data_IF_414636648574
#
_entry.id   IF_414636648574
#
_cell.length_a   1.000
_cell.length_b   1.000
_cell.length_c   1.000
_cell.angle_alpha   90.00
_cell.angle_beta   90.00
_cell.angle_gamma   90.00
#
_symmetry.space_group_name_H-M   'P 1'
#
loop_
_entity.id
_entity.type
_entity.pdbx_description
1 polymer ?
#
# COMPACT_ATOMS: atom_id res chain seq x y z
N UNK A 1 -57.49 -11.30 51.17
CA UNK A 1 -57.93 -11.13 50.34
C UNK A 1 -57.93 -10.01 50.05
N UNK A 2 -56.69 -9.20 49.29
CA UNK A 2 -56.56 -8.14 48.25
C UNK A 2 -56.24 -8.44 47.32
N UNK A 3 -57.01 -7.85 46.28
CA UNK A 3 -56.23 -8.20 44.65
C UNK A 3 -55.64 -6.55 43.99
N UNK A 4 -54.87 -6.75 43.70
CA UNK A 4 -54.47 -5.50 42.94
C UNK A 4 -54.04 -6.14 41.05
N UNK A 5 -54.61 -5.42 40.75
CA UNK A 5 -55.06 -4.91 39.32
C UNK A 5 -53.78 -4.39 38.68
N UNK A 6 -52.89 -4.94 37.75
CA UNK A 6 -51.58 -4.45 37.24
C UNK A 6 -51.95 -4.50 35.73
N UNK A 7 -52.43 -2.60 35.19
CA UNK A 7 -52.57 -2.33 34.24
C UNK A 7 -51.71 -2.16 33.63
N UNK A 8 -51.44 -3.09 31.95
CA UNK A 8 -50.38 -3.18 31.10
C UNK A 8 -50.64 -2.32 30.01
N UNK A 9 -50.11 -0.90 30.22
CA UNK A 9 -50.00 0.36 29.47
C UNK A 9 -49.33 -0.23 27.97
N UNK A 10 -49.72 -0.69 27.22
CA UNK A 10 -49.59 -1.12 25.60
C UNK A 10 -48.32 0.30 24.92
N UNK A 11 -47.45 0.80 24.97
CA UNK A 11 -47.38 2.18 24.38
C UNK A 11 -47.09 1.48 22.59
N UNK A 12 -47.95 1.93 22.01
CA UNK A 12 -48.02 1.95 20.61
C UNK A 12 -46.73 2.77 20.23
N UNK A 13 -45.46 2.27 19.65
CA UNK A 13 -44.85 3.26 18.48
C UNK A 13 -44.97 2.93 17.18
N UNK A 14 -45.47 3.95 16.67
CA UNK A 14 -45.66 4.09 14.96
C UNK A 14 -44.03 3.44 14.52
N UNK A 15 -44.13 2.66 13.74
CA UNK A 15 -43.16 2.56 13.18
C UNK A 15 -42.25 3.26 11.74
N UNK A 16 -41.78 4.25 11.96
CA UNK A 16 -41.01 5.07 11.13
C UNK A 16 -40.90 4.45 9.96
N UNK A 17 -41.20 4.01 8.88
CA UNK A 17 -40.69 3.80 7.80
C UNK A 17 -39.75 4.59 7.65
N UNK A 18 -38.36 3.43 7.23
CA UNK A 18 -37.26 4.00 6.76
C UNK A 18 -37.44 4.63 4.80
N UNK A 19 -37.10 5.51 5.14
CA UNK A 19 -37.39 6.63 3.53
C UNK A 19 -36.41 5.81 2.74
N UNK A 20 -35.96 4.98 2.04
CA UNK A 20 -34.87 4.35 1.34
C UNK A 20 -34.41 5.10 0.08
N UNK A 21 -35.22 6.13 -0.26
CA UNK A 21 -34.36 7.36 -0.98
C UNK A 21 -33.33 7.73 -0.89
N UNK A 22 -32.16 7.04 -0.67
CA UNK A 22 -30.86 7.78 -0.80
C UNK A 22 -30.64 7.67 -2.49
N UNK A 23 -29.84 9.36 -2.85
CA UNK A 23 -30.18 9.69 -4.80
C UNK A 23 -29.01 8.77 -4.92
N UNK A 24 -29.14 8.79 -6.15
CA UNK A 24 -28.14 7.50 -6.33
C UNK A 24 -26.76 8.34 -6.93
N UNK A 25 -25.67 8.06 -6.17
CA UNK A 25 -24.18 8.41 -6.33
C UNK A 25 -24.33 8.97 -7.54
N UNK A 26 -23.66 9.52 -7.89
CA UNK A 26 -23.73 10.44 -9.67
C UNK A 26 -22.27 9.52 -10.10
N UNK A 27 -22.83 8.85 -11.72
CA UNK A 27 -22.44 7.78 -11.83
C UNK A 27 -20.14 8.66 -11.68
N UNK A 28 -19.50 8.25 -11.03
CA UNK A 28 -17.94 8.43 -10.82
C UNK A 28 -17.39 8.18 -12.12
N UNK A 29 -17.34 9.23 -13.32
CA UNK A 29 -16.97 9.66 -14.63
C UNK A 29 -15.30 9.37 -14.04
N UNK A 30 -14.19 8.54 -13.55
CA UNK A 30 -12.97 8.33 -13.93
C UNK A 30 -12.58 9.40 -14.84
N UNK A 31 -11.94 10.58 -14.40
CA UNK A 31 -11.15 11.32 -15.69
C UNK A 31 -9.98 10.99 -16.13
N UNK A 32 -10.49 10.98 -17.65
CA UNK A 32 -9.77 10.33 -18.35
C UNK A 32 -8.09 10.37 -18.62
N UNK A 33 -7.16 9.99 -17.64
CA UNK A 33 -6.08 10.49 -17.33
C UNK A 33 -4.97 10.80 -17.63
N UNK A 34 -4.92 10.45 -19.50
CA UNK A 34 -4.29 10.48 -20.30
C UNK A 34 -3.82 11.77 -20.63
N UNK A 35 -4.69 12.85 -20.71
CA UNK A 35 -4.39 14.42 -20.89
C UNK A 35 -3.73 15.05 -19.83
N UNK A 36 -3.35 14.68 -18.52
CA UNK A 36 -3.53 15.55 -17.78
C UNK A 36 -1.54 15.54 -16.98
N UNK A 37 -0.59 14.48 -17.64
CA UNK A 37 0.40 15.04 -17.62
C UNK A 37 1.10 15.95 -17.45
N UNK A 38 0.75 17.08 -18.08
CA UNK A 38 1.62 18.43 -17.92
C UNK A 38 0.77 19.04 -17.02
N UNK A 39 -0.36 19.15 -16.16
CA UNK A 39 -0.86 19.55 -15.26
C UNK A 39 -0.33 19.26 -13.80
N UNK A 40 -0.41 17.94 -13.34
CA UNK A 40 0.34 17.76 -12.02
C UNK A 40 1.95 18.15 -11.80
N UNK A 41 2.23 18.15 -12.37
CA UNK A 41 3.71 18.86 -12.08
C UNK A 41 4.10 19.99 -11.83
N UNK A 42 3.05 20.95 -11.10
CA UNK A 42 3.17 22.44 -10.78
C UNK A 42 1.89 22.61 -9.30
N UNK A 43 2.07 21.61 -8.25
CA UNK A 43 1.17 21.27 -6.99
C UNK A 43 2.88 21.11 -6.00
N UNK A 44 3.75 22.16 -5.67
CA UNK A 44 4.38 21.91 -4.70
C UNK A 44 3.63 21.85 -3.44
N UNK A 45 3.40 20.65 -2.88
CA UNK A 45 2.34 20.47 -1.92
C UNK A 45 3.28 19.23 -0.85
N UNK A 46 3.46 19.74 0.12
CA UNK A 46 4.16 18.47 1.29
C UNK A 46 3.27 16.92 1.05
N UNK A 47 3.07 16.74 -0.28
CA UNK A 47 1.92 15.35 -0.16
C UNK A 47 2.99 14.11 -0.03
N UNK A 48 2.84 13.26 0.41
CA UNK A 48 3.41 11.77 1.16
C UNK A 48 3.77 10.96 -0.20
N UNK A 49 4.76 10.65 -0.19
CA UNK A 49 5.26 9.99 -1.14
C UNK A 49 4.76 9.87 -2.49
N UNK A 50 5.39 11.11 -2.80
CA UNK A 50 4.50 12.03 -3.97
C UNK A 50 4.32 10.98 -5.20
N UNK A 51 2.70 11.33 -5.88
CA UNK A 51 2.37 10.28 -6.51
C UNK A 51 3.00 9.80 -8.24
N UNK A 52 4.43 10.70 -8.27
CA UNK A 52 5.46 10.66 -9.19
C UNK A 52 6.59 9.79 -8.50
N UNK A 53 6.93 9.62 -7.29
CA UNK A 53 7.51 8.85 -6.81
C UNK A 53 7.18 7.37 -6.91
N UNK A 54 5.77 6.54 -6.38
CA UNK A 54 4.78 5.66 -6.57
C UNK A 54 5.08 5.71 -8.33
N UNK A 55 4.50 6.17 -8.52
CA UNK A 55 4.36 5.56 -10.05
C UNK A 55 5.60 5.12 -10.32
N UNK A 56 7.02 5.51 -10.25
CA UNK A 56 8.51 5.37 -10.85
C UNK A 56 8.70 3.95 -9.88
N UNK A 57 8.15 3.89 -8.57
CA UNK A 57 8.68 2.23 -8.27
C UNK A 57 7.54 1.18 -9.22
N UNK A 58 6.47 1.70 -9.52
CA UNK A 58 5.60 0.78 -10.40
C UNK A 58 6.53 0.42 -11.36
N UNK A 59 7.31 0.79 -11.99
CA UNK A 59 7.90 0.69 -13.45
C UNK A 59 8.26 -0.51 -13.74
N UNK A 60 8.04 -1.30 -14.65
CA UNK A 60 8.22 -2.61 -14.93
C UNK A 60 7.98 -3.68 -14.12
N UNK A 61 6.85 -3.32 -13.10
CA UNK A 61 6.30 -4.33 -12.38
C UNK A 61 5.19 -5.12 -13.27
N UNK A 62 4.43 -4.88 -14.11
CA UNK A 62 3.50 -5.10 -15.01
C UNK A 62 3.30 -4.36 -16.44
N UNK A 63 3.06 -5.31 -16.99
CA UNK A 63 3.06 -4.91 -18.72
C UNK A 63 1.41 -3.69 -19.10
N UNK A 64 1.32 -3.20 -19.73
CA UNK A 64 0.94 -1.84 -20.08
C UNK A 64 -0.63 -2.01 -19.60
N UNK A 65 -1.27 -2.96 -20.19
CA UNK A 65 -2.51 -3.94 -19.70
C UNK A 65 -3.34 -3.45 -18.19
N UNK A 66 -2.54 -3.95 -17.43
CA UNK A 66 -2.67 -3.51 -15.56
C UNK A 66 -1.91 -2.66 -15.11
N UNK A 67 -0.99 -1.73 -15.89
CA UNK A 67 -0.65 -0.54 -15.08
C UNK A 67 -1.54 0.39 -14.74
N UNK A 68 -2.75 0.44 -15.49
CA UNK A 68 -3.49 1.40 -15.30
C UNK A 68 -4.18 1.00 -13.27
N UNK A 69 -4.81 0.07 -13.55
CA UNK A 69 -5.17 -0.64 -12.11
C UNK A 69 -4.45 -0.23 -11.13
N UNK A 70 -2.50 -0.56 -11.16
CA UNK A 70 -1.60 -0.30 -9.73
C UNK A 70 -1.77 1.10 -9.34
N UNK A 71 -1.50 1.97 -10.70
CA UNK A 71 -1.71 3.27 -10.41
C UNK A 71 -2.87 3.93 -9.85
N UNK A 72 -4.05 3.67 -10.39
CA UNK A 72 -5.18 4.04 -9.81
C UNK A 72 -5.39 3.28 -8.16
N UNK A 73 -4.94 2.21 -7.75
CA UNK A 73 -5.04 2.02 -6.60
C UNK A 73 -4.03 2.97 -5.87
N UNK A 74 -2.54 3.52 -6.05
CA UNK A 74 -1.92 3.95 -5.63
C UNK A 74 -3.09 5.52 -4.92
N UNK A 75 -2.78 5.71 -6.19
CA UNK A 75 -3.88 7.34 -6.05
C UNK A 75 -5.24 7.35 -5.22
N UNK A 76 -6.09 5.69 -4.76
CA UNK A 76 -7.10 5.70 -4.06
C UNK A 76 -6.37 5.66 -2.63
N UNK A 77 -5.60 4.95 -2.47
CA UNK A 77 -4.67 5.27 -0.52
C UNK A 77 -4.68 6.70 -0.89
N UNK A 78 -3.83 7.12 -1.17
CA UNK A 78 -3.53 8.98 -1.58
C UNK A 78 -4.59 9.82 -1.16
N UNK A 79 -6.25 9.01 -1.84
CA UNK A 79 -7.00 10.38 -1.59
C UNK A 79 -8.51 9.62 -0.76
N UNK A 80 -8.36 8.70 -0.86
CA UNK A 80 -9.29 8.05 -0.32
C UNK A 80 -9.55 7.45 1.21
N UNK A 81 -7.82 6.84 1.11
CA UNK A 81 -7.38 6.35 2.96
C UNK A 81 -6.32 7.30 3.18
N UNK A 82 -5.99 8.72 2.99
CA UNK A 82 -5.46 9.06 3.26
C UNK A 82 -5.03 9.83 4.89
N UNK A 83 -6.37 9.18 5.33
CA UNK A 83 -6.67 9.12 6.91
C UNK A 83 -6.56 7.96 8.07
N UNK A 84 -6.13 6.82 7.16
CA UNK A 84 -5.85 5.44 7.48
C UNK A 84 -4.65 5.34 8.26
N UNK A 85 -4.12 5.58 8.89
CA UNK A 85 -2.50 5.27 9.45
C UNK A 85 -1.97 3.63 9.10
N UNK A 86 -3.18 2.78 9.27
CA UNK A 86 -2.40 1.43 8.84
C UNK A 86 -2.37 1.40 7.11
N UNK A 87 -2.97 2.18 6.47
CA UNK A 87 -2.90 1.88 4.86
C UNK A 87 -1.36 2.73 4.49
N UNK A 88 -0.61 3.61 5.50
CA UNK A 88 0.53 4.33 5.04
C UNK A 88 1.38 3.94 5.69
N UNK A 89 1.69 2.63 6.99
CA UNK A 89 2.27 2.57 7.96
C UNK A 89 2.67 3.93 8.67
N UNK A 90 1.46 4.87 9.44
CA UNK A 90 2.15 5.89 9.81
C UNK A 90 1.39 5.24 11.58
N UNK A 91 1.71 6.39 12.37
CA UNK A 91 1.02 5.80 14.15
C UNK A 91 2.26 4.59 15.09
N UNK A 92 3.07 4.50 13.93
CA UNK A 92 3.74 3.19 14.74
C UNK A 92 2.48 1.73 14.55
N UNK A 93 2.14 2.25 14.12
CA UNK A 93 0.74 0.77 14.13
C UNK A 93 1.02 -0.59 12.87
N UNK A 94 2.21 -0.80 13.51
CA UNK A 94 2.67 -1.79 12.29
C UNK A 94 1.54 -3.16 12.22
N UNK A 95 1.76 -3.89 13.13
CA UNK A 95 0.56 -4.73 13.44
C UNK A 95 -0.76 -4.67 12.78
N UNK A 96 -1.37 -3.67 12.44
CA UNK A 96 -2.78 -3.09 11.89
C UNK A 96 -2.15 -2.89 10.71
N UNK A 97 -1.02 -2.58 10.24
CA UNK A 97 -0.17 -2.18 8.35
C UNK A 97 0.09 -3.31 8.00
N UNK A 98 0.37 -4.69 8.55
CA UNK A 98 0.98 -5.91 8.31
C UNK A 98 -0.72 -6.55 8.27
N UNK A 99 -1.49 -6.53 9.18
CA UNK A 99 -3.18 -7.06 8.74
C UNK A 99 -3.70 -6.22 7.79
N UNK A 100 -3.74 -5.56 7.19
CA UNK A 100 -4.32 -4.43 6.17
C UNK A 100 -3.09 -5.23 4.58
N UNK A 101 -2.24 -5.53 4.84
CA UNK A 101 -1.57 -5.89 3.66
C UNK A 101 -2.22 -7.36 3.36
N UNK A 102 -2.02 -7.96 4.18
CA UNK A 102 -2.88 -9.75 4.89
C UNK A 102 -3.69 -9.39 4.17
N UNK A 103 -5.02 -8.34 4.03
CA UNK A 103 -6.16 -8.31 3.89
C UNK A 103 -6.40 -7.60 2.15
N UNK A 104 -5.57 -7.46 2.15
CA UNK A 104 -5.43 -7.06 0.58
C UNK A 104 -5.05 -7.99 -0.27
N UNK A 105 -4.02 -8.48 0.30
CA UNK A 105 -3.63 -9.82 -0.42
C UNK A 105 -4.60 -11.00 -0.62
N UNK A 106 -5.51 -11.57 0.21
CA UNK A 106 -6.74 -12.47 0.28
C UNK A 106 -7.54 -11.72 -0.69
N UNK A 107 -8.06 -10.33 -0.65
CA UNK A 107 -8.90 -9.52 -1.50
C UNK A 107 -8.24 -9.77 -3.11
N UNK A 108 -6.89 -9.86 -3.47
CA UNK A 108 -6.37 -10.43 -4.81
C UNK A 108 -6.96 -11.57 -5.12
N UNK A 109 -6.59 -12.21 -4.08
CA UNK A 109 -7.15 -14.03 -4.21
C UNK A 109 -8.30 -14.42 -4.77
N UNK A 110 -9.57 -13.56 -4.05
CA UNK A 110 -10.38 -14.13 -4.54
C UNK A 110 -11.00 -13.59 -5.79
N UNK A 111 -10.05 -12.22 -6.01
CA UNK A 111 -9.96 -11.87 -7.49
C UNK A 111 -9.39 -13.06 -8.63
N UNK A 112 -8.42 -13.47 -7.98
CA UNK A 112 -8.05 -14.57 -8.93
C UNK A 112 -8.88 -15.94 -9.08
N UNK A 113 -9.53 -16.43 -7.70
CA UNK A 113 -10.70 -17.45 -8.15
C UNK A 113 -11.47 -16.97 -8.86
N UNK A 114 -12.05 -15.84 -8.85
CA UNK A 114 -13.43 -15.48 -9.95
C UNK A 114 -12.54 -15.56 -11.58
N UNK A 115 -11.06 -14.70 -11.62
CA UNK A 115 -10.52 -15.11 -13.06
C UNK A 115 -10.35 -16.69 -13.39
N UNK A 116 -9.93 -17.07 -12.98
CA UNK A 116 -9.99 -18.85 -13.21
C UNK A 116 -11.24 -19.63 -12.95
N UNK A 117 -12.38 -19.21 -12.52
CA UNK A 117 -13.52 -19.36 -12.75
C UNK A 117 -14.47 -18.90 -14.18
N UNK A 118 -13.82 -17.49 -14.53
CA UNK A 118 -14.64 -17.42 -16.02
C UNK A 118 -13.67 -17.74 -16.88
N UNK A 119 -12.53 -18.26 -16.67
CA UNK A 119 -11.85 -18.73 -17.57
C UNK A 119 -12.13 -20.40 -18.20
N UNK A 120 -12.36 -21.12 -16.76
CA UNK A 120 -13.26 -22.46 -17.23
C UNK A 120 -14.32 -22.16 -17.96
N UNK A 121 -14.92 -21.18 -17.86
CA UNK A 121 -16.43 -20.73 -18.64
C UNK A 121 -15.86 -20.57 -19.81
N UNK A 122 -14.81 -20.54 -20.55
CA UNK A 122 -14.39 -19.78 -21.78
C UNK A 122 -14.87 -18.03 -21.65
N UNK A 123 -15.17 -17.72 -20.73
CA UNK A 123 -14.84 -16.76 -20.35
C UNK A 123 -13.75 -15.35 -19.84
N UNK A 124 -13.61 -15.18 -21.33
CA UNK A 124 -11.84 -14.28 -21.27
C UNK A 124 -12.19 -12.92 -21.12
N UNK A 125 -13.17 -12.41 -21.68
CA UNK A 125 -13.29 -11.16 -21.02
C UNK A 125 -13.61 -11.19 -19.60
N UNK A 126 -14.52 -12.22 -18.75
CA UNK A 126 -14.27 -12.05 -17.33
C UNK A 126 -13.72 -12.30 -16.49
N UNK A 127 -12.48 -12.91 -17.40
CA UNK A 127 -11.50 -13.52 -16.44
C UNK A 127 -10.66 -12.09 -16.48
N UNK A 128 -10.38 -11.77 -17.37
CA UNK A 128 -9.67 -9.98 -17.80
C UNK A 128 -10.27 -8.70 -16.75
N UNK A 129 -11.22 -8.82 -16.64
CA UNK A 129 -12.06 -7.91 -15.88
C UNK A 129 -11.94 -8.38 -13.98
N UNK A 130 -11.89 -9.83 -13.57
CA UNK A 130 -11.37 -10.16 -12.68
C UNK A 130 -10.11 -10.24 -11.93
N UNK A 131 -9.03 -10.13 -13.20
CA UNK A 131 -7.63 -10.08 -13.03
C UNK A 131 -6.82 -8.65 -12.96
N UNK A 132 -7.88 -7.72 -13.44
CA UNK A 132 -7.77 -6.18 -13.49
C UNK A 132 -7.92 -5.92 -11.83
N UNK A 133 -9.15 -6.43 -11.11
CA UNK A 133 -9.81 -6.04 -9.87
C UNK A 133 -8.13 -6.72 -8.77
N UNK A 134 -7.90 -8.11 -9.30
CA UNK A 134 -6.52 -8.60 -8.67
C UNK A 134 -5.59 -7.47 -8.51
N UNK A 135 -5.43 -7.01 -9.75
CA UNK A 135 -3.76 -6.24 -9.76
C UNK A 135 -4.50 -4.87 -9.12
N UNK A 136 -5.76 -4.28 -9.15
CA UNK A 136 -6.00 -3.39 -8.48
C UNK A 136 -5.49 -3.60 -6.54
N UNK A 137 -6.17 -4.77 -6.11
CA UNK A 137 -6.17 -5.01 -4.84
C UNK A 137 -4.31 -5.13 -4.38
N UNK A 138 -3.67 -5.20 -5.49
CA UNK A 138 -2.17 -5.71 -5.34
C UNK A 138 -1.72 -4.44 -5.30
N UNK A 139 -1.98 -3.06 -6.15
CA UNK A 139 -1.90 -2.15 -6.20
C UNK A 139 -1.97 -1.66 -5.00
N UNK A 140 -3.00 -1.42 -4.41
CA UNK A 140 -3.14 -0.90 -2.59
C UNK A 140 -2.12 -1.57 -1.99
N UNK A 141 -1.54 -3.15 -1.94
CA UNK A 141 -0.33 -3.20 -1.12
C UNK A 141 0.69 -3.33 -1.72
N UNK A 142 1.07 -2.82 -2.64
CA UNK A 142 2.10 -2.25 -2.78
C UNK A 142 2.36 -0.56 -2.46
N UNK A 143 1.58 0.04 -2.47
CA UNK A 143 1.19 1.63 -1.72
C UNK A 143 1.71 1.55 -0.47
N UNK A 144 1.27 0.57 0.84
CA UNK A 144 1.61 0.38 1.86
C UNK A 144 2.92 -0.56 1.90
N UNK A 145 3.62 -1.40 0.96
CA UNK A 145 4.76 -1.74 0.98
C UNK A 145 5.83 -0.91 0.99
N UNK A 146 5.70 0.36 -0.30
CA UNK A 146 6.20 1.40 -0.78
C UNK A 146 5.97 2.58 0.50
N UNK A 147 5.17 2.76 1.52
CA UNK A 147 5.02 3.70 2.31
C UNK A 147 5.70 3.55 3.78
N UNK A 148 6.34 2.28 4.17
CA UNK A 148 7.16 1.48 5.18
C UNK A 148 8.76 2.37 4.38
N UNK A 149 8.76 2.03 3.78
CA UNK A 149 10.21 2.69 3.06
C UNK A 149 10.22 4.28 3.55
N UNK A 150 9.34 4.81 3.33
CA UNK A 150 9.20 6.30 3.29
C UNK A 150 8.85 6.69 4.73
N UNK A 151 8.08 6.17 5.49
CA UNK A 151 7.27 6.65 6.52
C UNK A 151 7.90 5.79 7.84
N UNK A 152 8.86 4.99 7.77
CA UNK A 152 9.25 5.03 8.92
C UNK A 152 10.92 5.32 9.26
N UNK A 153 11.62 5.29 10.25
CA UNK A 153 13.03 5.25 10.62
C UNK A 153 13.82 4.08 10.15
N UNK A 154 13.21 3.57 9.08
CA UNK A 154 13.79 2.02 8.65
C UNK A 154 15.59 2.17 8.05
N UNK A 155 15.31 3.13 7.20
CA UNK A 155 16.49 3.42 6.02
C UNK A 155 17.34 3.97 7.33
N UNK A 156 16.90 4.58 7.93
CA UNK A 156 17.97 5.39 9.24
C UNK A 156 18.79 4.58 10.10
N UNK A 157 17.99 3.42 10.77
CA UNK A 157 18.60 1.92 11.54
C UNK A 157 19.43 1.47 10.81
N UNK A 158 18.84 0.87 9.09
CA UNK A 158 20.00 -0.09 8.40
C UNK A 158 20.84 0.19 7.79
N UNK A 159 21.12 1.43 7.66
CA UNK A 159 22.15 2.22 6.95
C UNK A 159 23.10 2.65 7.44
N UNK A 160 23.36 2.31 8.83
CA UNK A 160 24.58 2.74 9.72
C UNK A 160 25.51 1.61 9.50
N UNK A 161 25.50 0.02 9.24
CA UNK A 161 26.99 -0.50 8.97
C UNK A 161 26.94 -1.08 7.97
N UNK A 162 26.32 -0.91 6.60
CA UNK A 162 26.48 -1.22 5.70
C UNK A 162 27.38 -0.49 4.48
N UNK A 163 27.92 -1.05 3.68
CA UNK A 163 28.83 -0.24 2.46
C UNK A 163 28.40 -0.09 1.19
N UNK A 164 26.77 -0.57 1.01
CA UNK A 164 26.73 -0.28 -0.01
C UNK A 164 25.10 -0.56 0.38
N UNK A 165 24.02 0.34 -0.52
CA UNK A 165 22.43 0.42 -0.41
C UNK A 165 22.11 -1.11 -0.95
N UNK A 166 22.38 -1.22 -1.81
CA UNK A 166 22.22 -2.93 -1.87
C UNK A 166 22.18 -3.92 -0.43
N UNK A 167 23.31 -3.83 -0.16
CA UNK A 167 23.42 -4.63 1.26
C UNK A 167 22.61 -4.46 2.55
N UNK A 168 21.41 -3.41 2.60
CA UNK A 168 20.29 -3.19 2.73
C UNK A 168 19.52 -4.31 2.80
N UNK A 169 19.26 -4.93 3.90
CA UNK A 169 17.72 -5.56 3.67
C UNK A 169 16.54 -5.25 3.69
N UNK A 170 15.68 -6.23 2.39
CA UNK A 170 14.28 -5.85 2.18
C UNK A 170 13.76 -6.26 3.39
N UNK A 171 12.91 -5.56 3.71
CA UNK A 171 11.42 -6.21 4.56
C UNK A 171 10.43 -6.26 3.66
N UNK A 172 9.75 -8.01 3.73
CA UNK A 172 8.85 -7.95 3.56
C UNK A 172 7.66 -8.09 4.40
N UNK A 173 6.64 -7.29 4.61
CA UNK A 173 5.99 -7.52 5.68
C UNK A 173 4.50 -8.42 5.40
N UNK A 174 4.55 -8.92 4.36
CA UNK A 174 3.65 -10.02 4.02
C UNK A 174 4.25 -10.91 4.02
N UNK A 175 5.37 -11.47 4.56
CA UNK A 175 6.29 -12.77 4.84
C UNK A 175 6.54 -12.98 6.11
N UNK A 176 6.62 -13.96 6.76
CA UNK A 176 6.68 -14.45 7.91
C UNK A 176 8.06 -13.78 8.44
N UNK A 177 9.16 -14.21 7.56
CA UNK A 177 10.41 -13.42 7.93
C UNK A 177 10.46 -11.82 8.18
N UNK A 178 10.01 -11.47 7.45
CA UNK A 178 9.40 -9.96 7.07
C UNK A 178 9.04 -8.96 8.31
N UNK A 179 7.95 -10.17 8.72
CA UNK A 179 7.18 -9.99 10.29
C UNK A 179 7.75 -10.26 11.39
N UNK A 180 8.46 -11.03 10.89
CA UNK A 180 9.68 -11.56 11.89
C UNK A 180 10.87 -10.64 11.95
N UNK A 181 11.17 -9.75 11.33
CA UNK A 181 12.35 -8.70 11.13
C UNK A 181 11.73 -7.65 11.92
N UNK A 182 10.77 -7.03 11.30
CA UNK A 182 9.47 -5.75 12.19
C UNK A 182 9.99 -5.97 13.49
N UNK A 183 9.20 -7.26 13.82
CA UNK A 183 9.17 -7.53 15.48
C UNK A 183 10.68 -7.35 16.49
N UNK A 184 11.61 -7.93 15.24
CA UNK A 184 12.72 -7.51 15.98
C UNK A 184 13.54 -6.32 15.85
N UNK A 185 13.05 -5.41 15.30
CA UNK A 185 13.32 -4.36 14.81
C UNK A 185 13.05 -3.11 15.81
N UNK A 186 11.62 -3.16 16.24
CA UNK A 186 10.33 -2.56 17.26
C UNK A 186 11.80 -2.19 18.66
N UNK A 187 12.26 -3.11 19.38
CA UNK A 187 13.28 -3.28 20.72
C UNK A 187 13.92 -2.44 20.68
N UNK A 188 14.89 -2.48 19.25
CA UNK A 188 15.79 -1.34 18.40
C UNK A 188 15.72 -0.19 18.04
N UNK A 189 14.37 0.79 18.54
CA UNK A 189 13.81 1.38 17.85
C UNK A 189 12.82 1.95 16.43
N UNK A 190 12.96 0.86 16.17
CA UNK A 190 11.94 0.73 14.79
C UNK A 190 10.89 1.70 15.36
N UNK A 191 10.35 3.08 14.64
CA UNK A 191 9.27 3.64 15.09
C UNK A 191 8.83 4.33 13.26
N UNK A 192 7.62 4.44 13.22
CA UNK A 192 6.72 5.40 11.60
C UNK A 192 6.07 6.79 12.48
N UNK A 193 6.23 7.61 11.45
CA UNK A 193 5.65 9.16 11.68
C UNK A 193 4.05 9.09 12.12
N UNK A 194 4.12 9.85 13.30
CA UNK A 194 2.84 9.84 13.77
C UNK A 194 2.12 11.33 13.12
N UNK A 195 0.61 10.88 12.71
CA UNK A 195 -0.25 11.81 11.61
C UNK A 195 -1.23 12.19 13.08
N UNK A 196 -1.58 13.03 13.42
CA UNK A 196 -2.13 13.54 14.45
C UNK A 196 -4.07 13.25 14.06
N UNK A 197 -4.57 13.23 12.82
CA UNK A 197 -5.72 12.41 12.40
C UNK A 197 -6.52 10.86 12.46
N UNK A 198 -4.65 9.95 12.54
CA UNK A 198 -4.70 8.74 12.86
C UNK A 198 -4.90 8.08 13.78
N UNK A 199 -5.46 7.23 13.91
CA UNK A 199 -5.91 6.21 15.16
C UNK A 199 -5.76 4.88 14.97
N UNK A 200 -5.17 3.82 15.83
CA UNK A 200 -4.67 4.29 17.27
C UNK A 200 -3.16 4.76 16.91
N UNK A 201 -3.05 5.54 18.19
CA UNK A 201 -1.45 6.55 18.41
C UNK A 201 -0.83 5.21 18.89
N UNK A 202 0.31 4.95 18.40
CA UNK A 202 0.88 3.79 19.11
C UNK A 202 2.11 4.32 19.04
N UNK A 203 2.81 5.12 18.22
CA UNK A 203 4.41 5.78 18.82
C UNK A 203 4.50 5.77 20.57
N UNK A 204 6.20 5.80 20.35
CA UNK A 204 6.37 6.23 21.70
C UNK A 204 6.39 7.93 21.95
N UNK A 205 6.49 7.67 23.50
CA UNK A 205 6.62 9.56 23.89
C UNK A 205 8.09 9.92 22.73
N UNK A 206 8.02 11.08 22.35
CA UNK A 206 9.19 11.68 22.01
C UNK A 206 9.26 11.20 20.53
N UNK A 207 8.43 10.35 19.56
CA UNK A 207 8.29 9.67 18.21
C UNK A 207 8.36 11.02 17.27
N UNK A 208 8.96 11.45 16.45
CA UNK A 208 9.02 12.52 14.78
C UNK A 208 7.71 12.18 14.24
N UNK A 209 6.92 13.71 14.39
CA UNK A 209 5.94 13.36 13.17
C UNK A 209 6.27 13.00 11.91
N UNK A 210 5.11 12.31 10.96
CA UNK A 210 5.39 12.16 9.83
C UNK A 210 5.54 12.84 8.91
N UNK A 211 6.07 14.35 8.95
CA UNK A 211 6.51 14.99 7.84
C UNK A 211 8.04 15.39 8.44
N UNK A 212 8.47 14.83 9.95
CA UNK A 212 9.76 14.88 10.15
C UNK A 212 10.84 13.83 9.67
N UNK A 213 9.42 12.46 9.57
CA UNK A 213 10.67 11.02 9.52
C UNK A 213 10.25 10.93 7.32
N UNK A 214 9.34 11.53 6.84
CA UNK A 214 9.23 11.33 5.64
C UNK A 214 9.61 11.50 3.97
N UNK A 215 10.16 10.81 3.33
CA UNK A 215 11.21 10.72 2.82
C UNK A 215 10.51 10.47 1.52
N UNK A 216 9.45 11.30 1.25
CA UNK A 216 8.90 11.32 0.25
C UNK A 216 9.14 11.85 -1.14
N UNK A 217 9.89 12.96 -1.27
CA UNK A 217 11.23 13.57 -2.44
C UNK A 217 12.81 14.30 -1.57
N UNK A 218 13.58 14.52 -2.10
CA UNK A 218 14.42 14.89 -2.11
C UNK A 218 14.48 16.17 -1.68
N UNK A 219 13.22 16.95 -1.05
CA UNK A 219 13.00 18.28 -0.51
C UNK A 219 12.84 18.19 1.20
N UNK A 220 12.12 17.32 1.32
CA UNK A 220 11.72 16.28 2.65
C UNK A 220 12.42 16.40 3.50
N UNK A 221 12.32 17.10 4.74
CA UNK A 221 13.16 17.14 5.91
C UNK A 221 14.20 15.91 6.29
N UNK A 222 13.33 14.20 6.37
CA UNK A 222 14.95 13.43 6.03
C UNK A 222 15.14 12.71 4.52
N UNK A 223 14.35 12.87 3.51
CA UNK A 223 14.46 12.90 2.70
C UNK A 223 15.69 13.17 2.04
N UNK A 224 16.46 14.71 2.07
CA UNK A 224 17.11 15.32 1.62
C UNK A 224 18.59 15.37 2.53
N UNK A 225 18.70 14.28 3.11
CA UNK A 225 19.52 14.02 4.09
C UNK A 225 20.58 12.75 3.10
N UNK A 226 21.76 13.35 3.03
CA UNK A 226 23.06 12.66 2.71
C UNK A 226 23.64 11.28 3.23
N UNK A 227 23.68 10.54 2.59
CA UNK A 227 24.61 9.51 4.09
C UNK A 227 26.24 9.43 2.93
N UNK A 228 27.16 9.96 3.49
CA UNK A 228 28.28 10.03 3.38
C UNK A 228 29.30 8.33 2.80
N UNK A 229 28.99 7.67 3.71
CA UNK A 229 29.35 6.09 3.64
C UNK A 229 28.85 5.78 2.64
N UNK A 230 27.75 5.79 1.79
CA UNK A 230 27.30 5.36 0.76
C UNK A 230 27.22 6.31 -0.35
N UNK A 231 28.61 6.71 -0.37
CA UNK A 231 28.64 7.83 -1.94
C UNK A 231 27.60 8.97 -1.88
N UNK A 232 27.31 9.74 -0.31
CA UNK A 232 26.49 10.98 -0.30
C UNK A 232 25.17 10.90 -1.29
N UNK A 233 24.94 9.39 -1.32
CA UNK A 233 23.16 8.97 -1.85
C UNK A 233 22.19 9.91 -0.89
N UNK A 234 20.91 10.16 -1.42
CA UNK A 234 20.32 10.62 -0.29
C UNK A 234 19.35 10.07 0.23
N UNK A 235 18.65 10.02 1.76
CA UNK A 235 17.90 8.90 2.39
C UNK A 235 16.81 8.91 0.85
N UNK A 236 15.73 9.37 0.66
CA UNK A 236 15.12 9.41 -0.62
C UNK A 236 15.47 8.47 -1.28
N UNK A 237 16.88 8.38 -2.28
CA UNK A 237 17.39 7.71 -3.31
C UNK A 237 16.89 6.24 -2.29
N UNK A 238 17.81 5.98 -1.30
CA UNK A 238 18.02 4.80 -0.45
C UNK A 238 16.25 3.94 -0.21
N UNK A 239 15.29 4.84 0.45
CA UNK A 239 13.67 4.37 0.60
C UNK A 239 13.40 4.31 -0.99
N UNK A 240 13.47 4.71 -2.19
CA UNK A 240 12.84 4.66 -3.54
C UNK A 240 13.86 3.44 -3.82
N UNK A 241 14.78 2.71 -3.66
CA UNK A 241 15.67 1.41 -4.14
C UNK A 241 14.77 0.53 -3.32
N UNK A 242 14.61 0.46 -1.63
CA UNK A 242 14.40 -0.53 -1.36
C UNK A 242 12.70 -0.79 -1.35
N UNK A 243 11.71 0.62 -1.45
CA UNK A 243 10.70 0.45 -1.97
C UNK A 243 10.42 -0.40 -3.38
N UNK A 244 11.40 -0.33 -4.32
CA UNK A 244 11.40 -0.57 -5.79
C UNK A 244 11.44 -2.36 -5.44
N UNK A 245 12.80 -2.80 -4.71
CA UNK A 245 13.18 -4.20 -4.79
C UNK A 245 12.21 -4.80 -4.11
N UNK A 246 11.47 -3.95 -2.58
CA UNK A 246 9.89 -4.97 -1.91
C UNK A 246 8.62 -4.70 -3.37
N UNK A 247 8.73 -3.93 -3.99
CA UNK A 247 7.58 -4.29 -4.38
C UNK A 247 7.38 -4.83 -5.77
N UNK A 248 8.91 -5.66 -6.26
CA UNK A 248 9.22 -5.99 -7.30
C UNK A 248 9.02 -7.74 -6.42
N UNK A 249 9.73 -7.54 -4.78
CA UNK A 249 9.30 -8.96 -4.71
C UNK A 249 7.67 -9.44 -4.01
N UNK A 250 6.88 -8.69 -3.91
CA UNK A 250 6.07 -8.70 -3.53
C UNK A 250 5.23 -8.88 -5.03
N UNK A 251 5.26 -8.47 -6.24
CA UNK A 251 4.86 -8.90 -7.50
C UNK A 251 5.28 -10.55 -7.76
N UNK A 252 6.46 -10.37 -7.96
CA UNK A 252 6.96 -11.93 -7.91
C UNK A 252 6.39 -12.85 -7.30
N UNK A 253 5.93 -12.65 -5.94
CA UNK A 253 5.06 -13.62 -4.84
C UNK A 253 4.10 -13.67 -5.03
N UNK A 254 3.04 -12.76 -6.03
CA UNK A 254 1.91 -12.58 -6.28
C UNK A 254 1.71 -13.67 -7.77
N UNK A 255 3.03 -13.20 -8.58
CA UNK A 255 2.55 -14.33 -9.99
C UNK A 255 3.07 -15.60 -9.63
N UNK A 256 3.98 -16.12 -8.36
CA UNK A 256 4.52 -17.19 -8.22
C UNK A 256 3.17 -18.02 -7.43
N UNK A 257 2.30 -17.73 -6.41
CA UNK A 257 1.00 -17.98 -5.88
C UNK A 257 0.09 -18.31 -6.77
N UNK A 258 -0.18 -17.03 -8.04
CA UNK A 258 -1.22 -16.69 -8.78
C UNK A 258 -1.22 -16.73 -10.11
N UNK A 259 -0.37 -17.95 -11.03
CA UNK A 259 0.17 -18.31 -12.01
C UNK A 259 -0.50 -17.46 -13.08
N UNK A 260 -2.46 -17.49 -13.16
CA UNK A 260 -3.08 -16.96 -13.93
C UNK A 260 -3.13 -15.05 -14.32
N UNK A 261 -2.41 -14.90 -12.91
CA UNK A 261 -1.92 -13.19 -12.88
C UNK A 261 -0.50 -13.01 -14.18
N UNK A 262 0.39 -13.79 -14.01
CA UNK A 262 1.11 -13.94 -14.72
C UNK A 262 0.87 -14.13 -16.36
N UNK A 263 0.00 -15.31 -16.42
CA UNK A 263 -0.19 -15.85 -17.78
C UNK A 263 -0.96 -14.42 -18.74
N UNK A 264 -2.09 -14.10 -17.78
CA UNK A 264 -2.89 -12.49 -18.31
C UNK A 264 -1.86 -11.24 -18.62
N UNK A 265 -0.92 -10.81 -17.89
CA UNK A 265 -0.09 -10.03 -18.33
C UNK A 265 0.53 -10.58 -19.01
N UNK A 266 1.22 -11.44 -19.45
CA UNK A 266 2.21 -11.74 -20.53
C UNK A 266 3.74 -11.43 -19.59
N UNK A 267 4.78 -11.93 -21.03
CA UNK A 267 5.59 -11.58 -20.42
C UNK A 267 6.28 -10.12 -20.16
N UNK A 268 7.08 -9.81 -19.02
CA UNK A 268 7.49 -9.15 -18.40
C UNK A 268 9.14 -9.11 -17.91
N UNK A 269 9.79 -8.67 -19.24
CA UNK A 269 11.23 -8.73 -19.26
C UNK A 269 12.13 -8.10 -18.01
N UNK A 270 11.41 -6.97 -17.66
CA UNK A 270 12.02 -5.95 -16.55
C UNK A 270 11.97 -6.69 -15.62
N UNK A 271 10.77 -7.44 -14.60
CA UNK A 271 10.57 -8.30 -13.53
C UNK A 271 11.54 -9.36 -13.60
N UNK A 272 11.63 -10.16 -15.05
CA UNK A 272 12.23 -11.39 -15.21
C UNK A 272 14.04 -11.09 -14.89
N UNK A 273 14.30 -9.95 -15.27
CA UNK A 273 15.59 -9.55 -15.31
C UNK A 273 16.75 -9.17 -14.07
N UNK A 274 15.29 -8.83 -13.61
CA UNK A 274 15.57 -8.46 -11.55
C UNK A 274 16.09 -9.96 -11.03
N UNK A 275 14.85 -10.71 -11.56
CA UNK A 275 15.12 -12.07 -10.45
C UNK A 275 16.47 -12.91 -10.93
N UNK A 276 16.84 -12.69 -12.32
CA UNK A 276 18.08 -13.27 -12.71
C UNK A 276 19.26 -12.68 -12.24
N UNK A 277 19.22 -11.33 -11.61
CA UNK A 277 20.31 -10.23 -11.34
C UNK A 277 20.57 -11.38 -9.87
N UNK A 278 19.62 -11.65 -9.37
CA UNK A 278 19.97 -12.57 -8.13
C UNK A 278 20.16 -13.84 -7.88
N UNK A 279 20.23 -14.69 -9.24
CA UNK A 279 20.69 -15.84 -9.28
C UNK A 279 22.36 -15.62 -9.44
N UNK A 280 22.52 -14.58 -10.13
CA UNK A 280 24.03 -13.77 -9.91
C UNK A 280 25.24 -13.74 -8.64
N UNK A 281 24.68 -14.30 -7.93
CA UNK A 281 25.73 -13.84 -6.77
C UNK A 281 26.38 -14.88 -6.05
#
# INVERSE_FOLDING_TARGET
MMWCWAIALLALFPALAADNTKPPLPPTTVPDLRTTDAAIMSVESDAPFDGATHKLVLDGLVNNTYFAELRNALYLQDSAYQFSSKAHFDNCDFDASIAYLEQLLAEAGKHVDTALTSRKSKDEPGAIAAAKKAFFALGRALHGVQDFYAHTNYVELAKADVKRVTDIAVVAPWRDKGKALIQELLPKGLVSGYVFWGFPQRCPSGALSHSALAKDSESTTAGKIKVPHLNNITQYKIAVTLAREASRELMRDAFERWPILSELNGPNIALEAFVDRRGLK
#
